data_IF_183603787943
#
_entry.id   IF_183603787943
#
_cell.length_a   1.000
_cell.length_b   1.000
_cell.length_c   1.000
_cell.angle_alpha   90.00
_cell.angle_beta   90.00
_cell.angle_gamma   90.00
#
_symmetry.space_group_name_H-M   'P 1'
#
loop_
_entity.id
_entity.type
_entity.pdbx_description
1 polymer ?
#
# COMPACT_ATOMS: atom_id res chain seq x y z
N UNK A 1 21.48 20.68 11.56
CA UNK A 1 20.26 20.24 12.12
C UNK A 1 19.98 19.03 12.92
N UNK A 2 20.17 19.01 13.91
CA UNK A 2 20.49 17.93 15.11
C UNK A 2 18.20 17.24 14.66
N UNK A 3 18.33 16.38 13.73
CA UNK A 3 17.16 15.81 13.68
C UNK A 3 16.57 15.28 14.89
N UNK A 4 15.37 15.55 15.49
CA UNK A 4 14.45 15.81 16.66
C UNK A 4 14.48 14.32 17.12
N UNK A 5 14.62 13.87 18.01
CA UNK A 5 14.72 12.22 18.84
C UNK A 5 13.40 11.95 18.26
N UNK A 6 11.98 12.54 18.36
CA UNK A 6 10.43 11.89 17.25
C UNK A 6 10.87 11.45 16.15
N UNK A 7 11.43 12.20 15.52
CA UNK A 7 11.84 11.91 13.89
C UNK A 7 12.29 10.67 13.44
N UNK A 8 13.80 10.67 14.10
CA UNK A 8 14.37 9.49 13.88
C UNK A 8 13.89 8.22 14.58
N UNK A 9 13.12 7.86 16.00
CA UNK A 9 12.22 7.11 16.18
C UNK A 9 10.90 6.53 15.20
N UNK A 10 10.52 7.38 14.78
CA UNK A 10 9.09 7.26 13.76
C UNK A 10 9.83 6.46 12.29
N UNK A 11 10.89 7.17 12.36
CA UNK A 11 11.54 7.07 10.69
C UNK A 11 12.14 5.56 10.79
N UNK A 12 12.80 4.90 11.59
CA UNK A 12 12.79 3.63 11.75
C UNK A 12 12.14 2.79 12.07
N UNK A 13 10.95 3.39 13.27
CA UNK A 13 9.64 2.30 13.20
C UNK A 13 9.08 1.83 12.20
N UNK A 14 8.87 3.45 11.04
CA UNK A 14 8.04 3.06 9.77
C UNK A 14 9.15 2.25 8.80
N UNK A 15 10.22 2.18 8.92
CA UNK A 15 10.86 1.30 8.09
C UNK A 15 10.85 -0.09 8.08
N UNK A 16 10.94 -0.46 9.45
CA UNK A 16 10.85 -1.80 9.86
C UNK A 16 8.97 -2.68 9.97
N UNK A 17 7.77 -1.53 10.55
CA UNK A 17 6.56 -1.71 10.31
C UNK A 17 6.35 -2.32 8.59
N UNK A 18 6.85 -1.60 8.04
CA UNK A 18 6.50 -1.92 6.85
C UNK A 18 7.07 -2.59 5.78
N UNK A 19 8.48 -2.77 6.13
CA UNK A 19 9.43 -4.52 6.16
C UNK A 19 8.57 -5.30 6.40
N UNK A 20 7.90 -5.77 7.97
CA UNK A 20 7.50 -6.45 8.76
C UNK A 20 6.11 -6.58 7.72
N UNK A 21 5.29 -5.70 7.44
CA UNK A 21 3.85 -5.66 6.42
C UNK A 21 4.39 -6.67 5.02
N UNK A 22 5.39 -5.91 4.31
CA UNK A 22 5.73 -6.54 2.79
C UNK A 22 6.20 -7.92 3.24
N UNK A 23 6.94 -8.37 3.92
CA UNK A 23 6.90 -9.84 4.63
C UNK A 23 5.71 -10.77 4.46
N UNK A 24 4.76 -9.80 5.44
CA UNK A 24 3.67 -10.77 5.71
C UNK A 24 3.03 -10.69 4.08
N UNK A 25 2.36 -9.69 3.39
CA UNK A 25 1.44 -9.72 2.04
C UNK A 25 1.71 -10.69 1.35
N UNK A 26 2.99 -10.92 0.75
CA UNK A 26 3.36 -11.70 -0.30
C UNK A 26 3.52 -13.36 0.19
N UNK A 27 3.96 -13.78 1.72
CA UNK A 27 3.99 -14.68 2.23
C UNK A 27 2.41 -15.40 2.92
N UNK A 28 1.12 -14.45 2.89
CA UNK A 28 0.05 -15.20 2.54
C UNK A 28 -1.03 -15.40 1.39
N UNK A 29 0.13 -15.15 0.32
CA UNK A 29 -0.74 -15.80 -0.84
C UNK A 29 -0.18 -17.07 -0.87
N UNK A 30 1.43 -17.23 -0.79
CA UNK A 30 2.07 -18.62 -1.00
C UNK A 30 1.44 -19.56 0.74
N UNK A 31 1.64 -18.82 1.38
CA UNK A 31 0.95 -20.00 2.74
C UNK A 31 -1.35 -20.30 2.12
N UNK A 32 -1.81 -19.60 1.57
CA UNK A 32 -2.83 -19.98 0.95
C UNK A 32 -2.55 -20.91 -0.13
N UNK A 33 -1.79 -21.02 -1.16
CA UNK A 33 -1.37 -21.43 -1.72
C UNK A 33 -1.18 -23.16 -0.94
N UNK A 34 -0.01 -23.17 -0.04
CA UNK A 34 0.08 -24.48 1.12
C UNK A 34 -1.42 -25.34 1.27
N UNK A 35 -2.36 -23.90 1.68
CA UNK A 35 -3.26 -24.66 2.27
C UNK A 35 -4.39 -25.17 0.93
N UNK A 36 -3.97 -25.25 -0.59
CA UNK A 36 -5.01 -25.70 -1.27
C UNK A 36 -5.77 -24.34 -2.01
N UNK A 37 -5.82 -22.98 -1.39
CA UNK A 37 -6.52 -22.35 -1.83
C UNK A 37 -7.18 -21.78 -3.53
N UNK A 38 -7.88 -21.63 -4.08
CA UNK A 38 -7.94 -20.96 -5.29
C UNK A 38 -7.85 -19.45 -5.37
N UNK A 39 -7.70 -19.13 -6.67
CA UNK A 39 -7.39 -17.79 -6.98
C UNK A 39 -8.20 -16.84 -6.68
N UNK A 40 -9.53 -17.11 -6.37
CA UNK A 40 -10.91 -16.99 -5.76
C UNK A 40 -10.68 -16.85 -4.04
N UNK A 41 -10.34 -17.47 -3.66
CA UNK A 41 -10.13 -17.30 -2.18
C UNK A 41 -8.82 -16.66 -1.91
N UNK A 42 -7.75 -16.52 -2.85
CA UNK A 42 -6.83 -15.46 -2.74
C UNK A 42 -7.14 -13.76 -2.50
N UNK A 43 -7.69 -13.96 -3.59
CA UNK A 43 -8.52 -12.37 -3.94
C UNK A 43 -9.32 -12.12 -2.83
N UNK A 44 -10.53 -13.02 -2.48
CA UNK A 44 -10.96 -12.69 -1.26
C UNK A 44 -10.30 -12.20 0.15
N UNK A 45 -9.08 -13.28 0.65
CA UNK A 45 -8.03 -13.01 1.53
C UNK A 45 -7.25 -11.71 1.55
N UNK A 46 -6.81 -11.28 -0.07
CA UNK A 46 -6.16 -9.51 0.21
C UNK A 46 -7.21 -8.78 0.11
N UNK A 47 -8.77 -8.84 -0.40
CA UNK A 47 -9.97 -7.79 -0.32
C UNK A 47 -10.00 -7.45 1.43
N UNK A 48 -9.94 -9.02 2.17
CA UNK A 48 -9.94 -8.72 3.56
C UNK A 48 -9.44 -7.60 4.08
N UNK A 49 -8.03 -7.76 3.80
CA UNK A 49 -6.97 -7.35 3.90
C UNK A 49 -7.44 -5.97 4.10
N UNK A 50 -7.88 -5.17 3.06
CA UNK A 50 -8.17 -3.85 3.22
C UNK A 50 -9.80 -3.92 3.78
N UNK A 51 -10.57 -4.91 4.11
CA UNK A 51 -11.56 -4.71 4.77
C UNK A 51 -12.03 -3.51 5.63
N UNK A 52 -11.50 -4.15 7.17
CA UNK A 52 -11.44 -3.33 8.66
C UNK A 52 -10.97 -1.70 7.67
N UNK A 53 -9.52 -1.99 7.50
CA UNK A 53 -9.39 -0.38 6.85
C UNK A 53 -10.78 0.73 6.12
N UNK A 54 -11.18 -0.08 5.31
CA UNK A 54 -11.73 0.67 4.76
C UNK A 54 -13.10 1.07 5.76
N UNK A 55 -13.76 0.47 6.81
CA UNK A 55 -14.35 -0.03 7.70
C UNK A 55 -14.29 1.17 8.64
N UNK A 56 -12.82 1.04 9.31
CA UNK A 56 -12.56 2.28 10.37
C UNK A 56 -11.74 3.23 9.97
N UNK A 57 -10.99 3.71 8.73
CA UNK A 57 -10.87 4.77 8.47
C UNK A 57 -10.58 5.72 9.07
N UNK A 58 -12.14 6.20 9.13
CA UNK A 58 -12.83 7.31 9.62
C UNK A 58 -12.58 7.62 11.21
N UNK A 59 -12.77 6.45 11.90
CA UNK A 59 -12.97 5.93 12.99
C UNK A 59 -11.39 6.53 13.72
N UNK A 60 -10.59 5.40 13.08
CA UNK A 60 -9.15 6.00 13.09
C UNK A 60 -8.57 7.05 13.20
N UNK A 61 -9.11 8.45 12.26
CA UNK A 61 -8.88 9.49 12.55
C UNK A 61 -8.80 10.28 13.35
N UNK A 62 -10.29 9.66 13.83
CA UNK A 62 -10.70 10.33 15.32
C UNK A 62 -10.18 10.12 16.47
N UNK A 63 -10.04 8.64 16.61
CA UNK A 63 -9.15 7.99 17.46
C UNK A 63 -8.15 8.61 17.83
N UNK A 64 -7.13 8.87 16.62
CA UNK A 64 -6.09 8.73 16.93
C UNK A 64 -5.61 11.00 17.58
N UNK A 65 -6.75 11.27 17.60
CA UNK A 65 -6.86 12.55 18.33
C UNK A 65 -7.25 12.41 19.46
N UNK A 66 -7.98 11.51 19.82
CA UNK A 66 -8.28 11.14 21.30
C UNK A 66 -6.99 9.85 22.32
N UNK A 67 -6.53 9.28 21.71
CA UNK A 67 -5.32 8.59 22.46
C UNK A 67 -4.31 9.03 21.79
N UNK A 68 -4.18 9.88 21.34
CA UNK A 68 -2.77 10.35 20.82
C UNK A 68 -2.23 9.32 19.80
N UNK A 69 -1.10 10.02 18.85
CA UNK A 69 -0.58 9.87 17.78
C UNK A 69 0.40 8.60 17.63
N UNK A 70 1.47 8.86 19.09
CA UNK A 70 2.07 7.99 19.71
C UNK A 70 1.73 6.62 19.79
N UNK A 71 0.43 6.79 20.88
CA UNK A 71 -0.05 5.29 21.07
C UNK A 71 -0.30 4.71 20.07
N UNK A 72 -1.36 5.40 19.09
CA UNK A 72 -1.79 4.78 18.00
C UNK A 72 -0.77 3.60 17.32
N UNK A 73 0.80 4.57 17.14
CA UNK A 73 2.01 3.43 16.32
C UNK A 73 1.90 2.09 17.12
N UNK A 74 1.62 2.70 18.53
CA UNK A 74 2.29 1.82 19.23
C UNK A 74 1.11 0.22 18.97
N UNK A 75 -0.42 0.95 18.97
CA UNK A 75 -1.29 -0.07 18.71
C UNK A 75 -0.89 -1.06 17.09
N UNK A 76 -0.59 0.09 16.29
CA UNK A 76 -0.67 -0.41 15.01
C UNK A 76 0.59 -1.59 15.23
N UNK A 77 1.84 -1.16 15.49
CA UNK A 77 2.95 -2.18 15.41
C UNK A 77 2.97 -3.43 16.91
N UNK A 78 1.68 -3.15 17.62
CA UNK A 78 1.63 -4.31 18.59
C UNK A 78 0.68 -5.26 17.44
N UNK A 79 -0.31 -5.01 16.83
CA UNK A 79 -1.24 -5.82 15.94
C UNK A 79 -0.36 -5.98 14.86
N UNK A 80 0.61 -5.59 14.37
CA UNK A 80 1.77 -6.14 13.17
C UNK A 80 1.73 -8.08 14.19
N UNK A 81 2.24 -7.46 14.87
CA UNK A 81 3.24 -8.69 15.47
C UNK A 81 1.94 -9.70 16.18
N UNK A 82 0.82 -9.19 16.95
CA UNK A 82 -0.54 -10.00 16.63
C UNK A 82 -0.72 -11.01 15.44
N UNK A 83 -0.76 -10.35 14.34
CA UNK A 83 -0.80 -10.59 13.47
C UNK A 83 0.03 -11.60 12.69
N UNK A 84 1.36 -11.31 12.87
CA UNK A 84 2.20 -12.22 12.44
C UNK A 84 2.10 -13.49 13.09
N UNK A 85 2.01 -13.68 14.37
CA UNK A 85 1.59 -14.28 15.70
C UNK A 85 0.78 -15.45 14.89
N UNK A 86 -0.15 -14.62 14.68
CA UNK A 86 -2.02 -15.64 14.43
C UNK A 86 -1.42 -16.37 12.77
N UNK A 87 -0.86 -15.78 11.85
CA UNK A 87 0.00 -16.50 10.75
C UNK A 87 0.73 -17.53 10.82
N UNK A 88 1.35 -17.47 12.41
CA UNK A 88 2.59 -18.84 12.59
C UNK A 88 1.59 -20.21 12.44
N UNK A 89 0.70 -19.85 13.29
CA UNK A 89 -0.68 -21.05 13.58
C UNK A 89 -1.49 -20.91 12.29
N UNK A 90 -2.01 -20.61 11.89
CA UNK A 90 -2.89 -20.27 10.40
C UNK A 90 -2.73 -21.31 9.40
N UNK A 91 -3.53 -22.60 10.20
CA UNK A 91 -3.29 -23.83 9.53
C UNK A 91 -4.90 -24.18 8.51
N UNK A 92 -5.64 -22.79 8.54
CA UNK A 92 -7.04 -23.04 7.72
C UNK A 92 -7.09 -21.57 7.26
N UNK A 93 -7.63 -21.60 5.70
CA UNK A 93 -8.04 -20.12 5.06
C UNK A 93 -8.76 -19.33 5.90
N UNK A 94 -10.03 -19.88 6.73
CA UNK A 94 -10.12 -18.84 7.87
C UNK A 94 -8.93 -17.68 8.68
N UNK A 95 -8.45 -18.73 9.51
CA UNK A 95 -7.82 -17.96 10.50
C UNK A 95 -6.67 -17.33 9.31
N UNK A 96 -6.23 -17.93 8.26
CA UNK A 96 -5.50 -17.12 7.47
C UNK A 96 -5.90 -15.59 7.20
N UNK A 97 -7.77 -15.42 6.76
CA UNK A 97 -8.05 -14.52 6.77
C UNK A 97 -8.05 -13.44 7.68
N UNK A 98 -8.60 -14.30 8.82
CA UNK A 98 -8.53 -13.27 10.10
C UNK A 98 -7.27 -12.46 10.39
N UNK A 99 -6.02 -13.06 10.14
CA UNK A 99 -4.60 -12.44 10.63
C UNK A 99 -4.41 -11.52 9.45
N UNK A 100 -5.20 -12.04 8.21
CA UNK A 100 -4.56 -10.80 6.97
C UNK A 100 -5.35 -9.34 7.07
N UNK A 101 -6.89 -9.12 7.65
CA UNK A 101 -7.70 -8.52 8.48
C UNK A 101 -6.93 -7.81 9.41
N UNK A 102 -6.13 -8.40 10.28
CA UNK A 102 -5.24 -8.06 11.55
C UNK A 102 -4.65 -6.87 11.06
N UNK A 103 -3.63 -7.87 10.23
CA UNK A 103 -2.20 -7.21 9.28
C UNK A 103 -3.08 -5.86 9.10
N UNK A 104 -3.96 -5.72 7.71
CA UNK A 104 -4.53 -4.40 7.23
C UNK A 104 -4.86 -3.49 7.94
N UNK A 105 -5.27 -3.78 9.50
CA UNK A 105 -6.14 -2.85 10.27
C UNK A 105 -4.71 -2.26 11.06
N UNK A 106 -3.58 -3.02 11.30
CA UNK A 106 -2.62 -2.63 11.98
C UNK A 106 -1.30 -1.81 11.36
N UNK A 107 -1.61 -1.69 9.92
CA UNK A 107 -0.81 -1.25 9.27
C UNK A 107 -1.66 0.24 9.10
N UNK A 108 -2.78 0.00 8.69
CA UNK A 108 -3.79 1.48 8.76
C UNK A 108 -3.35 2.17 10.34
N UNK A 109 -3.12 1.47 10.82
CA UNK A 109 -2.61 2.21 12.42
C UNK A 109 -1.70 2.75 12.74
N UNK A 110 -0.51 2.47 11.95
CA UNK A 110 0.94 2.90 12.11
C UNK A 110 0.96 3.73 11.04
N UNK A 111 -0.17 3.59 9.18
CA UNK A 111 -0.21 4.78 8.61
C UNK A 111 -0.56 6.06 9.14
N UNK A 112 -1.84 5.77 9.94
CA UNK A 112 -2.30 7.13 10.61
C UNK A 112 -1.77 7.61 11.73
N UNK A 113 -1.22 7.10 12.98
CA UNK A 113 -0.39 7.51 14.37
C UNK A 113 0.62 7.89 13.52
N UNK A 114 1.68 7.65 12.22
CA UNK A 114 2.79 8.35 11.83
C UNK A 114 2.70 9.86 11.27
N UNK A 115 1.79 9.43 10.23
CA UNK A 115 1.64 10.47 9.54
C UNK A 115 0.75 11.57 10.14
N UNK A 116 0.17 11.66 11.61
CA UNK A 116 -0.52 12.38 12.75
C UNK A 116 0.68 13.16 12.99
N UNK A 117 1.68 12.18 13.59
CA UNK A 117 2.64 12.56 13.91
C UNK A 117 3.63 13.64 13.69
N UNK A 118 4.13 13.12 11.94
CA UNK A 118 4.70 13.59 11.10
C UNK A 118 3.87 15.25 11.18
N UNK A 119 2.57 15.64 11.38
CA UNK A 119 1.61 16.51 10.88
C UNK A 119 1.58 17.50 11.98
N UNK A 120 1.46 16.87 13.20
CA UNK A 120 1.82 17.24 14.44
C UNK A 120 2.80 18.30 14.85
N UNK A 121 3.74 16.98 15.18
CA UNK A 121 5.43 17.66 15.65
C UNK A 121 6.37 18.12 14.46
N UNK A 122 6.28 18.42 12.95
CA UNK A 122 7.05 18.94 12.17
C UNK A 122 6.71 20.93 12.62
N UNK A 123 7.65 21.19 12.43
CA UNK A 123 7.37 22.74 12.02
C UNK A 123 7.24 23.25 11.06
N UNK A 124 5.97 24.44 10.47
CA UNK A 124 5.46 24.65 9.33
C UNK A 124 6.55 24.84 7.99
N UNK A 125 7.84 25.07 8.18
CA UNK A 125 8.70 25.34 7.42
C UNK A 125 9.21 23.86 6.82
N UNK A 126 9.04 23.03 8.18
CA UNK A 126 9.66 21.38 8.03
C UNK A 126 9.20 20.66 7.61
N UNK A 127 7.74 20.55 7.51
CA UNK A 127 6.72 19.41 7.56
C UNK A 127 6.91 18.56 6.03
N UNK A 128 6.90 19.45 4.96
CA UNK A 128 7.57 18.61 3.43
C UNK A 128 8.77 17.85 3.59
N UNK A 129 9.66 18.07 4.29
CA UNK A 129 11.00 17.60 4.08
C UNK A 129 10.67 16.41 5.11
N UNK A 130 9.93 16.38 6.58
CA UNK A 130 9.46 15.47 7.49
C UNK A 130 8.74 14.46 7.10
N UNK A 131 7.97 14.75 6.16
CA UNK A 131 6.89 14.27 5.30
C UNK A 131 7.49 13.04 4.18
N UNK A 132 8.85 14.09 3.26
CA UNK A 132 9.40 13.23 2.52
C UNK A 132 10.04 12.13 2.90
N UNK A 133 10.80 12.27 4.26
CA UNK A 133 11.91 11.75 5.07
C UNK A 133 10.50 9.97 5.54
N UNK A 134 9.97 10.60 6.58
CA UNK A 134 8.65 9.48 6.47
C UNK A 134 8.25 8.83 5.22
N UNK A 135 8.08 9.05 4.29
CA UNK A 135 7.25 7.91 3.31
C UNK A 135 8.62 7.47 2.66
N UNK A 136 9.96 8.11 2.36
CA UNK A 136 11.34 7.47 2.36
C UNK A 136 11.57 6.27 2.53
N UNK A 137 11.61 6.22 3.88
CA UNK A 137 11.85 5.58 5.50
C UNK A 137 10.43 4.15 5.14
N UNK A 138 9.46 4.62 5.01
CA UNK A 138 8.59 3.49 4.82
C UNK A 138 8.36 3.03 3.37
N UNK A 139 9.06 3.07 2.16
CA UNK A 139 9.23 2.79 1.25
C UNK A 139 10.82 2.08 0.90
N UNK A 140 11.47 2.20 1.85
CA UNK A 140 12.98 1.62 2.11
C UNK A 140 11.99 0.10 2.55
N UNK A 141 11.40 -0.01 3.35
CA UNK A 141 10.84 -1.33 4.35
C UNK A 141 10.27 -1.99 3.10
N UNK A 142 9.09 -1.19 2.31
CA UNK A 142 8.70 -1.61 1.11
C UNK A 142 9.60 -2.75 0.28
N UNK A 143 10.07 -1.68 0.01
CA UNK A 143 11.54 -2.77 -0.73
C UNK A 143 12.30 -3.60 -0.27
N UNK A 144 12.77 -4.43 1.07
CA UNK A 144 13.46 -4.80 1.51
C UNK A 144 12.75 -5.58 1.98
N UNK A 145 11.44 -5.44 2.27
CA UNK A 145 10.49 -6.68 3.08
C UNK A 145 10.50 -7.99 2.19
N UNK A 146 10.03 -7.64 0.61
CA UNK A 146 9.40 -9.14 0.04
C UNK A 146 11.16 -10.07 -0.49
N UNK A 147 12.31 -9.63 -0.39
CA UNK A 147 12.83 -10.13 -0.38
C UNK A 147 13.57 -11.05 0.85
N UNK A 148 13.69 -10.19 2.03
CA UNK A 148 14.35 -10.86 2.97
C UNK A 148 13.00 -11.94 3.42
N UNK A 149 11.61 -11.42 2.89
CA UNK A 149 10.72 -12.67 3.14
C UNK A 149 10.94 -13.91 2.52
N UNK A 150 11.56 -13.95 1.51
CA UNK A 150 12.08 -14.71 0.35
C UNK A 150 13.59 -15.57 0.75
N UNK A 151 14.36 -15.35 1.21
CA UNK A 151 15.41 -15.24 1.66
C UNK A 151 15.03 -15.96 3.34
N UNK A 152 14.80 -15.47 4.13
CA UNK A 152 14.81 -16.40 5.03
C UNK A 152 13.34 -17.61 4.90
N UNK A 153 12.81 -17.87 4.08
CA UNK A 153 11.53 -18.81 3.53
C UNK A 153 12.28 -20.14 3.27
N UNK A 154 13.38 -19.54 2.47
CA UNK A 154 14.25 -20.55 1.56
C UNK A 154 13.75 -20.89 0.14
N UNK A 155 13.53 -19.68 -0.70
CA UNK A 155 12.65 -19.81 -1.64
C UNK A 155 13.63 -19.83 -2.72
N UNK A 156 14.39 -20.88 -3.02
CA UNK A 156 14.84 -21.20 -4.45
C UNK A 156 13.97 -21.90 -5.14
N UNK A 157 13.21 -22.40 -4.66
CA UNK A 157 12.23 -23.46 -5.67
C UNK A 157 11.02 -22.27 -6.34
N UNK A 158 9.95 -23.27 -6.91
CA UNK A 158 8.72 -22.33 -7.09
C UNK A 158 8.43 -21.63 -5.85
N UNK A 159 7.41 -22.82 -4.77
CA UNK A 159 7.55 -22.02 -3.11
C UNK A 159 8.27 -22.00 -1.98
N UNK A 160 8.22 -21.24 -1.62
CA UNK A 160 8.97 -21.35 -0.41
C UNK A 160 9.40 -22.63 0.49
N UNK A 161 10.09 -22.30 0.67
CA UNK A 161 10.50 -23.86 1.98
C UNK A 161 9.63 -24.12 3.08
N UNK A 162 9.39 -22.68 3.95
CA UNK A 162 8.50 -22.13 5.04
C UNK A 162 8.36 -21.02 5.04
N UNK A 163 7.01 -20.78 4.90
CA UNK A 163 6.40 -19.52 4.93
C UNK A 163 6.15 -19.13 6.57
N UNK A 164 6.38 -20.02 7.43
CA UNK A 164 6.35 -19.90 8.94
C UNK A 164 7.72 -18.86 9.21
N UNK A 165 8.56 -19.75 8.64
CA UNK A 165 9.78 -18.37 8.77
C UNK A 165 9.88 -17.06 8.58
N UNK A 166 9.06 -16.92 7.39
CA UNK A 166 8.99 -15.24 7.42
C UNK A 166 7.88 -14.63 8.29
N UNK A 167 6.99 -15.13 8.72
CA UNK A 167 5.80 -15.10 10.10
C UNK A 167 6.80 -14.91 10.66
N UNK A 168 7.92 -15.46 11.53
CA UNK A 168 8.44 -15.50 12.39
C UNK A 168 9.39 -14.09 12.51
N UNK A 169 9.92 -13.87 10.97
CA UNK A 169 10.72 -12.73 10.84
C UNK A 169 10.00 -11.44 10.97
N UNK A 170 8.35 -11.64 10.32
CA UNK A 170 7.65 -10.44 10.35
C UNK A 170 7.53 -10.24 12.01
N UNK A 171 7.07 -10.86 12.43
CA UNK A 171 6.94 -11.04 14.57
C UNK A 171 8.39 -10.30 14.92
N UNK A 172 9.54 -10.90 14.85
CA UNK A 172 10.63 -10.10 14.68
C UNK A 172 10.85 -8.72 15.17
N UNK A 173 10.79 -8.46 13.43
CA UNK A 173 10.77 -7.02 13.08
C UNK A 173 9.51 -6.47 13.44
N UNK A 174 8.27 -6.70 14.54
CA UNK A 174 7.42 -6.00 14.95
C UNK A 174 8.15 -5.89 16.21
N UNK A 175 8.53 -6.75 16.91
CA UNK A 175 9.05 -6.90 18.25
C UNK A 175 10.24 -5.40 18.45
N UNK A 176 11.05 -5.39 16.76
CA UNK A 176 12.29 -4.55 16.69
C UNK A 176 11.85 -3.28 17.16
N UNK A 177 10.65 -2.58 15.72
CA UNK A 177 10.25 -1.79 15.34
C UNK A 177 9.35 -0.88 16.68
N UNK A 178 9.00 -2.24 17.78
CA UNK A 178 8.23 -1.78 19.01
C UNK A 178 9.26 -0.67 20.53
N UNK A 179 10.45 -1.11 19.81
CA UNK A 179 11.60 -0.51 20.69
C UNK A 179 11.53 0.58 20.85
N UNK A 180 11.87 1.31 19.96
CA UNK A 180 12.00 2.92 20.00
C UNK A 180 10.77 3.60 20.12
N UNK A 181 9.24 3.01 19.73
CA UNK A 181 7.84 3.60 19.84
C UNK A 181 7.16 3.31 21.28
N UNK A 182 8.07 2.61 22.24
CA UNK A 182 6.77 2.06 23.31
C UNK A 182 7.41 3.64 24.79
N UNK A 183 8.50 4.21 24.49
CA UNK A 183 8.58 5.62 24.98
C UNK A 183 7.32 6.19 24.95
N UNK A 184 6.57 6.31 23.96
CA UNK A 184 5.30 7.32 23.55
C UNK A 184 4.32 6.80 24.23
N UNK A 185 3.97 5.75 24.95
CA UNK A 185 2.96 5.58 25.97
C UNK A 185 2.73 6.28 26.96
N UNK A 186 3.56 6.90 27.20
CA UNK A 186 2.88 8.15 28.47
C UNK A 186 3.18 9.44 28.14
N UNK A 187 3.25 9.69 26.56
CA UNK A 187 3.27 10.84 25.83
C UNK A 187 1.18 11.74 25.71
N UNK A 188 0.92 12.82 26.43
CA UNK A 188 -0.13 12.75 25.98
C UNK A 188 -0.51 13.45 24.66
N UNK A 189 -2.12 13.11 24.22
CA UNK A 189 -3.07 13.11 22.87
C UNK A 189 -2.14 14.84 22.48
N UNK A 190 -1.77 14.51 21.26
CA UNK A 190 -1.36 16.37 21.10
C UNK A 190 -2.74 16.78 20.50
N UNK A 191 -3.86 16.96 21.32
CA UNK A 191 -5.09 17.78 20.88
C UNK A 191 -5.67 18.38 19.72
N UNK A 192 -6.22 17.97 19.10
CA UNK A 192 -6.63 19.20 17.93
C UNK A 192 -8.18 18.49 17.58
N UNK A 193 -8.89 18.86 18.73
CA UNK A 193 -10.43 18.69 18.39
C UNK A 193 -11.17 19.51 17.53
N UNK A 194 -11.23 18.23 16.44
CA UNK A 194 -11.62 18.69 15.23
C UNK A 194 -13.35 17.99 15.32
N UNK A 195 -14.05 19.87 14.87
CA UNK A 195 -15.27 19.23 15.10
C UNK A 195 -15.84 18.34 13.99
N UNK A 196 -16.67 17.44 14.79
CA UNK A 196 -17.48 16.92 13.54
C UNK A 196 -18.56 17.52 12.47
N UNK A 197 -18.49 17.25 11.35
CA UNK A 197 -19.07 17.96 10.53
C UNK A 197 -19.91 16.54 10.12
N UNK A 198 -20.98 16.49 10.73
CA UNK A 198 -21.89 16.00 10.55
C UNK A 198 -22.63 15.98 8.90
N UNK A 199 -22.28 16.18 8.02
CA UNK A 199 -22.49 16.87 6.36
C UNK A 199 -21.44 16.22 5.83
N UNK A 200 -20.05 15.19 6.01
CA UNK A 200 -19.16 15.00 5.26
C UNK A 200 -19.13 14.36 4.41
N UNK A 201 -20.03 13.13 4.43
CA UNK A 201 -20.52 12.57 3.14
C UNK A 201 -21.45 13.13 2.46
N UNK A 202 -22.10 13.77 2.65
CA UNK A 202 -23.38 14.80 1.41
C UNK A 202 -21.65 15.65 1.27
N UNK A 203 -21.21 16.26 1.79
CA UNK A 203 -19.48 17.52 0.88
C UNK A 203 -18.78 16.67 0.26
N UNK A 204 -18.92 15.11 0.81
CA UNK A 204 -17.85 14.65 -0.15
C UNK A 204 -18.70 14.12 -1.59
N UNK A 205 -19.60 13.50 -1.64
CA UNK A 205 -20.99 13.66 -2.73
C UNK A 205 -20.89 14.66 -3.54
N UNK A 206 -20.97 15.85 -3.41
CA UNK A 206 -21.18 17.23 -3.97
C UNK A 206 -19.42 18.07 -4.18
N UNK A 207 -18.30 17.62 -3.62
CA UNK A 207 -17.09 17.17 -4.23
C UNK A 207 -17.13 16.32 -5.34
N UNK A 208 -17.85 15.52 -5.33
CA UNK A 208 -17.31 14.57 -6.29
C UNK A 208 -17.92 15.07 -7.61
N UNK A 209 -18.76 16.00 -7.74
CA UNK A 209 -19.70 16.23 -9.14
C UNK A 209 -19.24 17.26 -9.51
N UNK A 210 -17.89 17.92 -8.74
CA UNK A 210 -16.79 18.87 -9.64
C UNK A 210 -16.42 18.84 -10.50
N UNK A 211 -15.98 18.64 -11.65
CA UNK A 211 -15.69 18.43 -12.72
C UNK A 211 -14.11 18.19 -12.51
N UNK A 212 -13.37 17.29 -13.02
CA UNK A 212 -12.23 16.47 -13.22
C UNK A 212 -11.64 15.69 -11.72
N UNK A 213 -12.81 16.05 -10.26
CA UNK A 213 -12.50 15.67 -9.15
C UNK A 213 -12.81 14.35 -9.12
N UNK A 214 -13.67 13.62 -9.27
CA UNK A 214 -13.92 12.29 -9.83
C UNK A 214 -12.49 11.65 -10.53
N UNK A 215 -12.64 12.33 -11.71
CA UNK A 215 -11.57 11.58 -12.66
C UNK A 215 -10.03 11.28 -11.43
N UNK A 216 -9.78 12.56 -11.33
CA UNK A 216 -8.62 12.45 -10.44
C UNK A 216 -8.77 11.27 -9.07
N UNK A 217 -9.58 11.39 -8.59
CA UNK A 217 -9.84 10.11 -7.43
C UNK A 217 -10.29 9.00 -8.36
N UNK A 218 -10.69 9.10 -8.93
CA UNK A 218 -10.83 7.12 -9.86
C UNK A 218 -9.44 6.73 -10.17
N UNK A 219 -8.27 7.59 -11.06
CA UNK A 219 -7.23 7.73 -11.22
C UNK A 219 -6.38 7.09 -9.97
N UNK A 220 -6.65 7.64 -9.33
CA UNK A 220 -5.70 7.45 -8.04
C UNK A 220 -6.20 6.07 -7.55
N UNK A 221 -6.77 5.80 -7.48
CA UNK A 221 -7.97 4.70 -6.73
C UNK A 221 -6.97 2.96 -8.07
N UNK A 222 -7.30 3.53 -9.32
CA UNK A 222 -6.84 2.86 -10.67
C UNK A 222 -5.06 2.35 -9.84
N UNK A 223 -4.83 3.35 -10.13
CA UNK A 223 -3.29 3.46 -9.81
C UNK A 223 -2.92 2.89 -8.65
N UNK A 224 -3.46 2.80 -7.66
CA UNK A 224 -3.25 2.39 -6.00
C UNK A 224 -3.41 0.88 -6.19
N UNK A 225 -4.67 0.41 -6.83
CA UNK A 225 -4.86 -0.80 -6.65
C UNK A 225 -4.17 -2.00 -7.78
N UNK A 226 -3.63 -1.03 -8.52
CA UNK A 226 -2.61 -2.24 -9.76
C UNK A 226 -1.35 -2.19 -8.72
N UNK A 227 -1.01 -1.32 -8.10
CA UNK A 227 0.48 -1.84 -7.38
C UNK A 227 0.17 -2.71 -6.32
N UNK A 228 -1.17 -2.70 -5.71
CA UNK A 228 -1.73 -3.73 -4.36
C UNK A 228 -1.37 -4.91 -4.92
N UNK A 229 -2.13 -4.84 -6.02
CA UNK A 229 -2.61 -6.16 -6.62
C UNK A 229 -1.01 -7.03 -7.27
N UNK A 230 -0.26 -6.35 -7.44
CA UNK A 230 0.91 -6.78 -7.92
C UNK A 230 2.00 -7.73 -6.74
N UNK A 231 1.73 -7.15 -5.48
CA UNK A 231 2.31 -7.90 -4.74
C UNK A 231 1.76 -9.02 -3.68
N UNK A 232 -0.12 -9.08 -4.15
CA UNK A 232 -0.48 -10.22 -4.24
C UNK A 232 -0.61 -11.26 -5.19
N UNK A 233 -0.39 -11.11 -6.63
CA UNK A 233 -0.65 -11.94 -7.39
C UNK A 233 0.19 -12.24 -8.08
N UNK A 234 1.26 -11.65 -7.91
CA UNK A 234 2.78 -11.82 -8.88
C UNK A 234 3.13 -13.21 -7.99
N UNK A 235 2.79 -13.23 -6.57
CA UNK A 235 3.28 -15.12 -6.14
C UNK A 235 2.45 -16.17 -7.13
N UNK A 236 1.50 -15.39 -6.75
CA UNK A 236 0.20 -17.04 -7.79
C UNK A 236 0.89 -16.68 -8.89
N UNK A 237 0.79 -15.85 -9.80
CA UNK A 237 1.49 -15.89 -11.46
C UNK A 237 2.57 -17.03 -11.55
N UNK A 238 3.70 -16.39 -10.38
CA UNK A 238 5.15 -16.88 -10.45
C UNK A 238 4.42 -19.06 -10.23
N UNK A 239 3.88 -18.96 -9.57
CA UNK A 239 3.31 -20.21 -8.76
C UNK A 239 2.75 -21.11 -10.15
N UNK A 240 2.07 -20.20 -10.94
CA UNK A 240 1.52 -21.29 -12.04
C UNK A 240 2.53 -20.72 -13.40
N UNK A 241 3.59 -19.88 -13.41
CA UNK A 241 4.25 -20.29 -14.57
C UNK A 241 5.73 -20.47 -14.00
N UNK A 242 6.14 -21.28 -12.71
CA UNK A 242 7.17 -22.28 -12.31
C UNK A 242 8.10 -21.15 -11.93
N UNK A 243 8.23 -20.12 -11.95
CA UNK A 243 8.81 -19.15 -11.48
C UNK A 243 9.10 -19.25 -10.03
N UNK A 244 10.84 -19.36 -9.50
CA UNK A 244 10.95 -19.21 -8.23
C UNK A 244 10.57 -18.09 -7.19
N UNK A 245 10.50 -18.34 -5.94
CA UNK A 245 9.49 -17.25 -4.97
C UNK A 245 10.77 -16.14 -5.12
N UNK A 246 11.91 -16.96 -4.80
CA UNK A 246 12.92 -15.73 -4.76
C UNK A 246 12.97 -14.62 -5.42
N UNK A 247 12.95 -14.96 -7.05
CA UNK A 247 12.64 -14.16 -8.25
C UNK A 247 11.27 -13.64 -7.95
N UNK A 248 9.97 -13.97 -7.74
CA UNK A 248 8.95 -12.90 -7.58
C UNK A 248 9.45 -12.13 -6.64
N UNK A 249 10.07 -12.29 -5.33
CA UNK A 249 10.44 -11.67 -4.39
C UNK A 249 10.94 -9.87 -4.52
N UNK A 250 11.94 -10.64 -5.45
CA UNK A 250 13.02 -9.28 -6.30
C UNK A 250 12.27 -8.51 -6.61
N UNK A 251 11.37 -9.53 -7.46
CA UNK A 251 10.11 -8.70 -8.65
C UNK A 251 9.55 -7.35 -7.73
N UNK A 252 8.90 -8.09 -6.58
CA UNK A 252 7.95 -7.32 -6.00
C UNK A 252 8.68 -5.86 -5.14
N UNK A 253 10.35 -6.25 -5.04
CA UNK A 253 10.93 -5.22 -4.59
C UNK A 253 11.60 -4.72 -5.19
N UNK A 254 11.93 -4.64 -6.29
CA UNK A 254 12.08 -3.32 -7.89
C UNK A 254 10.49 -3.30 -8.16
N UNK A 255 9.96 -3.09 -7.82
CA UNK A 255 8.55 -2.14 -8.23
C UNK A 255 8.61 -1.65 -7.09
N UNK A 256 9.07 -1.70 -5.79
CA UNK A 256 8.98 -0.32 -4.49
C UNK A 256 9.87 0.13 -4.87
N UNK A 257 11.21 -0.02 -5.66
CA UNK A 257 12.42 0.75 -5.39
C UNK A 257 12.17 1.59 -6.90
N UNK A 258 11.55 1.24 -7.64
CA UNK A 258 11.58 1.58 -8.99
C UNK A 258 10.27 3.11 -8.55
N UNK A 259 9.32 2.66 -8.10
CA UNK A 259 8.14 3.75 -7.27
C UNK A 259 8.77 4.46 -6.35
N UNK A 260 9.58 4.59 -5.43
CA UNK A 260 10.44 5.44 -4.57
C UNK A 260 11.73 6.33 -5.87
N UNK A 261 12.04 5.65 -6.65
CA UNK A 261 13.00 6.54 -7.44
C UNK A 261 12.14 7.27 -8.28
N UNK A 262 11.16 6.80 -9.02
CA UNK A 262 10.11 8.04 -9.65
C UNK A 262 9.76 8.82 -9.09
N UNK A 263 9.30 9.10 -7.32
CA UNK A 263 9.18 10.17 -6.42
C UNK A 263 10.44 11.19 -6.57
N UNK A 264 11.38 10.73 -6.12
CA UNK A 264 12.66 11.53 -6.07
C UNK A 264 12.73 12.35 -7.77
N UNK A 265 12.79 11.65 -8.85
CA UNK A 265 12.45 12.52 -10.06
C UNK A 265 11.23 13.27 -10.51
N UNK A 266 9.95 13.31 -9.82
CA UNK A 266 8.68 13.41 -9.85
C UNK A 266 9.01 15.46 -10.10
N UNK A 267 10.15 15.89 -9.04
CA UNK A 267 10.59 17.40 -9.43
C UNK A 267 10.84 17.51 -10.45
N UNK A 268 11.70 16.98 -10.97
CA UNK A 268 12.52 17.54 -12.55
C UNK A 268 11.56 17.37 -13.68
N UNK A 269 11.08 16.35 -13.41
CA UNK A 269 9.47 16.04 -14.33
C UNK A 269 8.31 17.60 -14.34
N UNK A 270 8.27 17.48 -13.36
CA UNK A 270 6.77 18.48 -12.96
C UNK A 270 7.24 19.62 -13.83
N UNK A 271 8.98 20.06 -13.53
CA UNK A 271 9.42 21.48 -14.09
C UNK A 271 9.17 21.49 -15.65
N UNK A 272 9.24 20.41 -16.37
CA UNK A 272 9.47 19.96 -17.79
C UNK A 272 7.85 19.70 -18.41
N UNK A 273 7.40 19.09 -17.80
CA UNK A 273 5.79 18.75 -18.47
C UNK A 273 4.84 18.95 -17.24
N UNK A 274 3.47 19.44 -17.71
CA UNK A 274 2.12 18.75 -16.86
C UNK A 274 1.39 18.47 -16.19
N UNK A 275 1.60 18.41 -15.07
CA UNK A 275 0.48 17.41 -13.98
C UNK A 275 -0.36 16.13 -15.28
N UNK A 276 -1.17 16.46 -16.00
CA UNK A 276 -1.74 15.99 -16.97
C UNK A 276 -1.14 15.31 -17.62
N UNK A 277 -0.13 15.93 -18.07
CA UNK A 277 0.89 14.98 -19.33
C UNK A 277 1.46 13.75 -19.36
N UNK A 278 2.67 13.99 -17.53
CA UNK A 278 2.48 13.39 -16.70
C UNK A 278 1.62 12.09 -16.14
N UNK A 279 0.53 12.15 -15.43
CA UNK A 279 -0.72 11.46 -15.49
C UNK A 279 -0.78 10.55 -16.97
N UNK A 280 -1.20 11.17 -18.39
CA UNK A 280 -1.40 10.43 -18.93
C UNK A 280 -0.64 9.69 -19.80
N UNK A 281 0.29 10.32 -19.41
CA UNK A 281 2.17 9.04 -20.29
C UNK A 281 1.99 8.22 -19.42
N UNK A 282 2.66 8.41 -17.55
CA UNK A 282 2.00 7.00 -16.78
C UNK A 282 1.80 6.63 -17.31
N UNK A 283 0.22 6.25 -16.54
CA UNK A 283 -1.16 5.74 -17.39
C UNK A 283 -1.07 4.71 -18.23
N UNK A 284 -0.46 5.12 -19.79
CA UNK A 284 -0.19 4.57 -21.08
C UNK A 284 0.90 3.39 -20.73
N UNK A 285 1.97 4.27 -19.89
CA UNK A 285 3.17 3.08 -19.66
C UNK A 285 2.55 1.95 -18.58
N UNK A 286 1.71 2.20 -17.64
CA UNK A 286 1.09 1.44 -16.92
C UNK A 286 0.53 0.38 -17.81
N UNK A 287 -0.31 0.74 -18.80
CA UNK A 287 -1.28 -0.36 -19.41
C UNK A 287 -0.42 -0.99 -20.48
N UNK A 288 0.45 -0.36 -20.76
CA UNK A 288 1.50 -1.42 -22.07
C UNK A 288 2.22 -2.46 -21.07
N UNK A 289 2.42 -1.45 -19.82
CA UNK A 289 3.37 -2.78 -19.03
C UNK A 289 2.48 -4.09 -18.35
N UNK A 290 1.35 -3.69 -17.98
CA UNK A 290 0.18 -5.07 -17.75
C UNK A 290 -0.12 -5.65 -18.35
N UNK A 291 0.04 -5.49 -19.96
CA UNK A 291 -0.20 -6.23 -20.98
C UNK A 291 1.09 -6.78 -21.30
N UNK A 292 2.24 -6.33 -20.92
CA UNK A 292 3.17 -7.32 -21.15
C UNK A 292 3.66 -8.00 -19.97
N UNK A 293 3.34 -7.92 -18.70
CA UNK A 293 3.39 -9.20 -18.00
C UNK A 293 2.26 -10.42 -17.98
N UNK A 294 1.40 -10.03 -18.66
CA UNK A 294 0.22 -11.11 -18.91
C UNK A 294 1.15 -12.17 -20.12
N UNK A 295 2.31 -11.66 -20.95
CA UNK A 295 2.86 -12.65 -21.54
C UNK A 295 4.44 -12.95 -21.45
N UNK A 296 4.54 -12.53 -20.41
CA UNK A 296 6.04 -12.86 -19.85
C UNK A 296 6.37 -14.11 -19.75
N UNK A 297 7.81 -14.21 -20.42
CA UNK A 297 7.69 -15.71 -20.41
C UNK A 297 8.89 -16.25 -19.55
N UNK A 298 9.44 -15.58 -18.84
CA UNK A 298 10.82 -15.28 -17.86
C UNK A 298 10.41 -14.68 -16.54
N UNK A 299 10.61 -14.75 -15.46
CA UNK A 299 11.42 -14.38 -14.84
C UNK A 299 11.94 -12.68 -14.80
N UNK A 300 12.98 -12.81 -15.78
CA UNK A 300 13.49 -11.75 -16.32
C UNK A 300 12.75 -10.52 -17.13
N UNK A 301 12.13 -11.12 -17.67
CA UNK A 301 11.39 -10.60 -18.69
C UNK A 301 10.35 -9.43 -18.05
N UNK A 302 9.36 -10.69 -16.81
CA UNK A 302 8.78 -9.52 -15.67
C UNK A 302 9.15 -8.73 -15.14
N UNK A 303 10.53 -9.55 -14.50
CA UNK A 303 10.99 -7.78 -13.76
C UNK A 303 11.40 -7.23 -14.61
N UNK A 304 12.07 -6.79 -15.71
CA UNK A 304 11.92 -5.91 -16.83
C UNK A 304 10.74 -4.51 -16.83
N UNK A 305 9.95 -5.76 -16.93
CA UNK A 305 8.58 -5.02 -17.18
C UNK A 305 7.97 -4.53 -16.00
N UNK A 306 8.18 -5.19 -14.59
CA UNK A 306 7.93 -4.46 -13.25
C UNK A 306 8.43 -3.24 -13.18
N UNK A 307 9.83 -3.52 -13.49
CA UNK A 307 10.66 -2.16 -13.20
C UNK A 307 9.97 -1.29 -13.54
N UNK A 308 9.81 -0.94 -15.33
CA UNK A 308 9.22 -0.09 -15.86
C UNK A 308 7.65 0.57 -14.96
N UNK A 309 6.96 -0.88 -14.86
CA UNK A 309 5.44 -0.11 -14.00
C UNK A 309 5.66 0.63 -12.73
N UNK A 310 6.49 0.12 -12.13
CA UNK A 310 6.90 0.50 -11.13
C UNK A 310 7.36 2.23 -10.90
N UNK A 311 8.03 1.92 -12.09
CA UNK A 311 8.27 3.81 -12.01
C UNK A 311 6.89 4.43 -12.75
N UNK A 312 6.30 4.06 -13.18
CA UNK A 312 5.16 4.57 -14.10
C UNK A 312 4.10 4.41 -12.62
N UNK A 313 3.44 3.36 -12.01
CA UNK A 313 2.75 3.85 -11.34
C UNK A 313 3.43 4.51 -10.11
N UNK A 314 4.56 4.30 -9.55
CA UNK A 314 4.69 5.52 -8.32
C UNK A 314 4.76 7.02 -8.67
N UNK A 315 4.46 7.20 -9.75
CA UNK A 315 4.33 9.05 -10.44
C UNK A 315 2.92 9.63 -10.31
N UNK A 316 1.87 8.47 -10.09
CA UNK A 316 0.31 8.47 -10.23
C UNK A 316 0.07 9.33 -8.92
N UNK A 317 0.66 8.45 -8.08
CA UNK A 317 0.04 8.73 -6.57
C UNK A 317 0.12 10.20 -6.30
N UNK A 318 1.13 10.72 -6.26
CA UNK A 318 2.17 12.78 -5.54
C UNK A 318 1.00 13.55 -6.94
N UNK A 319 0.94 12.52 -8.37
CA UNK A 319 0.19 14.11 -9.37
C UNK A 319 -1.48 13.90 -9.39
N UNK A 320 -1.82 12.75 -8.65
CA UNK A 320 -3.33 12.92 -8.55
C UNK A 320 -3.83 13.37 -7.37
N UNK A 321 -2.53 13.49 -6.45
CA UNK A 321 -2.75 14.58 -4.69
C UNK A 321 -2.50 16.06 -5.59
N UNK A 322 -1.88 16.12 -6.37
CA UNK A 322 -1.47 17.87 -7.06
C UNK A 322 -2.45 18.20 -7.50
N UNK A 323 -2.82 17.29 -8.75
CA UNK A 323 -4.36 17.88 -9.59
C UNK A 323 -5.72 18.14 -8.38
N UNK A 324 -5.91 16.85 -7.71
CA UNK A 324 -7.16 17.31 -6.86
C UNK A 324 -6.63 18.35 -6.08
N UNK A 325 -5.44 19.06 -5.57
CA UNK A 325 -5.40 20.24 -4.72
C UNK A 325 -5.47 21.59 -5.64
N UNK A 326 -4.71 20.83 -7.04
CA UNK A 326 -5.27 22.64 -7.79
C UNK A 326 -7.20 22.96 -8.54
N UNK A 327 -7.55 21.37 -8.26
CA UNK A 327 -8.95 21.13 -8.93
C UNK A 327 -10.12 22.00 -7.33
N UNK A 328 -9.58 22.01 -6.64
CA UNK A 328 -10.43 22.44 -5.11
C UNK A 328 -10.09 23.48 -4.33
N UNK A 329 -10.79 23.99 -4.11
CA UNK A 329 -10.60 25.26 -2.93
C UNK A 329 -9.81 25.39 -1.79
N UNK A 330 -9.45 26.15 -1.57
CA UNK A 330 -8.27 25.74 -0.16
C UNK A 330 -8.80 25.47 1.23
N UNK A 331 -10.45 25.48 1.12
CA UNK A 331 -11.22 24.86 2.50
C UNK A 331 -11.62 24.10 1.85
N UNK A 332 -11.59 23.35 1.21
CA UNK A 332 -12.20 22.40 -0.01
C UNK A 332 -11.12 20.84 0.52
N UNK A 333 -9.62 21.33 0.24
CA UNK A 333 -8.93 20.58 0.19
C UNK A 333 -8.73 19.42 0.98
N UNK A 334 -8.75 19.49 2.47
CA UNK A 334 -8.59 18.69 3.27
C UNK A 334 -9.97 16.91 3.13
N UNK A 335 -11.37 17.98 2.51
CA UNK A 335 -11.99 16.78 2.18
C UNK A 335 -12.17 16.07 1.16
N UNK A 336 -11.13 16.94 0.44
CA UNK A 336 -10.90 16.06 -0.99
C UNK A 336 -10.06 14.84 -1.07
N UNK A 337 -9.07 15.46 -0.13
CA UNK A 337 -8.01 14.46 0.59
C UNK A 337 -8.32 13.43 1.00
N UNK A 338 -9.67 13.53 1.82
CA UNK A 338 -10.12 12.53 2.36
C UNK A 338 -10.53 11.25 1.49
N UNK A 339 -11.81 11.94 0.69
CA UNK A 339 -12.11 11.55 -0.14
C UNK A 339 -11.54 10.55 -1.21
N UNK A 340 -10.55 11.00 -1.71
CA UNK A 340 -9.25 10.45 -2.51
C UNK A 340 -8.76 8.89 -1.54
N UNK A 341 -8.24 9.44 -0.28
CA UNK A 341 -7.94 8.27 0.25
C UNK A 341 -9.04 7.19 1.09
N UNK A 342 -9.93 7.20 0.71
CA UNK A 342 -11.05 6.96 1.05
C UNK A 342 -11.55 6.10 -0.51
N UNK A 343 -11.87 6.87 -1.31
CA UNK A 343 -11.45 5.87 -2.86
C UNK A 343 -10.49 4.58 -2.60
N UNK A 344 -8.97 5.31 -2.42
CA UNK A 344 -8.20 4.22 -2.53
C UNK A 344 -8.22 2.88 -1.95
N UNK A 345 -8.65 3.11 -0.46
CA UNK A 345 -9.17 1.66 0.32
C UNK A 345 -10.15 1.22 -0.15
N UNK A 346 -11.06 1.39 -1.12
CA UNK A 346 -12.28 0.86 -1.58
C UNK A 346 -11.66 0.35 -2.83
N UNK A 347 -10.76 1.25 -3.44
CA UNK A 347 -9.86 0.21 -4.53
C UNK A 347 -9.17 -1.38 -4.59
N UNK A 348 -8.25 -0.82 -3.05
CA UNK A 348 -7.82 -2.14 -1.92
C UNK A 348 -9.01 -3.17 -1.69
N UNK A 349 -9.90 -2.60 -1.60
CA UNK A 349 -10.89 -4.04 -1.37
C UNK A 349 -11.87 -4.72 -2.59
N UNK A 350 -11.89 -3.95 -3.44
CA UNK A 350 -12.86 -4.29 -4.56
C UNK A 350 -12.32 -4.58 -6.01
N UNK A 351 -10.58 -4.37 -5.77
CA UNK A 351 -10.55 -4.74 -7.09
C UNK A 351 -9.57 -6.21 -7.16
N UNK A 352 -9.00 -6.39 -5.89
CA UNK A 352 -8.69 -7.98 -5.13
C UNK A 352 -9.67 -9.21 -5.47
N UNK A 353 -10.90 -8.48 -4.85
CA UNK A 353 -11.76 -9.36 -4.97
C UNK A 353 -12.30 -10.17 -6.21
N UNK A 354 -12.74 -8.86 -7.36
CA UNK A 354 -13.06 -9.15 -8.68
C UNK A 354 -11.58 -9.86 -9.52
N UNK A 355 -10.42 -9.40 -9.19
CA UNK A 355 -9.10 -10.04 -9.71
C UNK A 355 -8.99 -11.92 -9.13
N UNK A 356 -9.47 -12.08 -7.90
CA UNK A 356 -9.60 -13.09 -7.65
C UNK A 356 -10.50 -13.87 -8.45
N UNK A 357 -11.79 -13.40 -8.71
CA UNK A 357 -12.35 -14.03 -10.06
C UNK A 357 -12.12 -13.82 -11.16
N UNK A 358 -11.54 -13.45 -11.53
CA UNK A 358 -10.98 -13.04 -13.14
C UNK A 358 -9.67 -14.57 -13.17
N UNK A 359 -8.99 -14.32 -12.13
CA UNK A 359 -7.98 -15.27 -11.87
C UNK A 359 -8.48 -16.99 -12.14
N UNK A 360 -9.33 -16.91 -11.30
CA UNK A 360 -10.11 -18.20 -11.29
C UNK A 360 -10.86 -18.82 -12.30
N UNK A 361 -11.18 -17.68 -13.12
CA UNK A 361 -12.15 -18.06 -14.20
C UNK A 361 -11.02 -18.41 -15.81
N UNK A 362 -9.91 -17.56 -15.40
CA UNK A 362 -9.36 -16.68 -17.58
C UNK A 362 -7.60 -17.26 -16.44
N UNK A 363 -7.11 -17.64 -15.47
CA UNK A 363 -6.00 -17.74 -15.02
C UNK A 363 -5.60 -16.18 -14.48
N UNK A 364 -3.93 -16.19 -13.94
CA UNK A 364 -3.80 -15.14 -13.76
C UNK A 364 -3.41 -14.23 -14.72
N UNK A 365 -2.52 -14.40 -15.48
CA UNK A 365 -2.28 -13.51 -16.62
C UNK A 365 -3.58 -12.32 -16.73
N UNK A 366 -4.90 -13.00 -17.07
CA UNK A 366 -5.99 -11.94 -17.13
C UNK A 366 -6.21 -10.91 -16.40
N UNK A 367 -5.61 -11.15 -14.95
CA UNK A 367 -5.98 -9.89 -14.35
C UNK A 367 -4.91 -9.07 -14.54
N UNK A 368 -3.51 -9.04 -15.33
CA UNK A 368 -3.18 -8.02 -15.17
C UNK A 368 -3.78 -6.87 -16.77
N UNK A 369 -4.29 -8.55 -17.64
CA UNK A 369 -5.46 -7.52 -18.81
C UNK A 369 -6.78 -7.02 -17.75
N UNK A 370 -7.33 -7.71 -16.95
CA UNK A 370 -8.10 -6.69 -16.05
C UNK A 370 -7.19 -5.13 -15.84
N UNK A 371 -6.17 -5.27 -14.87
CA UNK A 371 -5.80 -4.02 -14.82
C UNK A 371 -5.39 -2.99 -15.79
N UNK A 372 -4.70 -3.53 -16.98
CA UNK A 372 -4.80 -2.34 -17.88
C UNK A 372 -5.83 -1.95 -18.57
N UNK A 373 -6.86 -2.82 -18.55
CA UNK A 373 -8.80 -2.18 -18.64
C UNK A 373 -8.79 -1.38 -17.62
N UNK A 374 -8.58 -1.77 -16.27
CA UNK A 374 -9.31 -0.61 -15.21
C UNK A 374 -8.39 0.59 -15.33
N UNK A 375 -6.89 0.56 -15.77
CA UNK A 375 -6.23 1.67 -15.94
C UNK A 375 -6.85 3.17 -17.27
N UNK A 376 -6.86 1.98 -18.07
CA UNK A 376 -7.50 2.48 -19.25
C UNK A 376 -8.79 3.44 -19.12
N UNK A 377 -10.32 2.79 -18.74
CA UNK A 377 -11.01 3.31 -17.91
C UNK A 377 -10.82 4.86 -17.66
N UNK A 378 -9.37 5.04 -17.08
CA UNK A 378 -9.34 6.40 -16.57
C UNK A 378 -9.16 7.98 -17.86
N UNK A 379 -8.96 6.97 -18.98
CA UNK A 379 -9.12 7.87 -20.18
C UNK A 379 -10.40 8.07 -20.96
N UNK A 380 -11.66 8.09 -20.37
CA UNK A 380 -12.82 7.92 -20.80
C UNK A 380 -12.84 9.14 -20.39
N UNK A 381 -13.78 10.53 -21.83
CA UNK A 381 -14.17 10.89 -21.66
C UNK A 381 -14.86 11.39 -20.89
N UNK A 382 -14.87 11.99 -19.34
CA UNK A 382 -16.47 12.61 -19.00
C UNK A 382 -16.80 13.69 -19.07
N UNK A 383 -18.06 13.87 -19.69
CA UNK A 383 -18.71 14.51 -19.75
C UNK A 383 -19.01 15.66 -18.26
#
# INVERSE_FOLDING_TARGET
MSESRWARKLLFSSAITQGAIYVIRPMITYRALELDATASTIGFIAAVYALLPVLLALTFGKMVGQIGEGRFVIFGTLFIGVSAALLLVAHSLPLLAIAAALSGLAHLACMVGGQTMVALKSPPHEYEEHFGRYTFSASLGQMVGPILATLVAGSTGVMPKSTSAAFALALALAALAMVPVISWRNEPPTVVGRKEDSGALRAAGKLLKKPGIFAAIFTSLAVSSTGDILVVFLPLYGNENQFSALSIGIIISIRAATSMASRYFLGRLSARFSARQLIRTSNLVSIAMCVAMAFAPNAWVLGAVVFVAGFSLGVGQPLTMTLISQLTAPDERALAVSTRLTGNRLGQFVVPAVAGLVAASAGTSAVFIGLAILVSTTFAPRQ
#
